data_IF_646990087894
#
_entry.id   IF_646990087894
#
_cell.length_a   1.000
_cell.length_b   1.000
_cell.length_c   1.000
_cell.angle_alpha   90.00
_cell.angle_beta   90.00
_cell.angle_gamma   90.00
#
_symmetry.space_group_name_H-M   'P 1'
#
loop_
_entity.id
_entity.type
_entity.pdbx_description
1 polymer ?
#
# COMPACT_ATOMS: atom_id res chain seq x y z
N UNK A 1 7.61 4.75 8.40
CA UNK A 1 6.67 4.77 6.68
C UNK A 1 6.67 5.48 6.06
N UNK A 2 7.25 5.21 4.70
CA UNK A 2 7.39 6.05 3.59
C UNK A 2 5.86 5.44 2.63
N UNK A 3 5.19 6.59 2.18
CA UNK A 3 4.35 6.70 1.52
C UNK A 3 4.48 7.50 0.28
N UNK A 4 4.69 6.94 -1.36
CA UNK A 4 3.99 7.81 -2.02
C UNK A 4 2.84 7.06 -3.27
N UNK A 5 2.35 8.06 -4.16
CA UNK A 5 1.39 8.24 -4.85
C UNK A 5 1.55 8.82 -6.05
N UNK A 6 1.41 8.30 -7.37
CA UNK A 6 2.10 8.58 -8.88
C UNK A 6 0.98 8.64 -9.18
N UNK A 7 0.30 9.32 -9.74
CA UNK A 7 -1.28 9.45 -10.86
C UNK A 7 -1.17 9.82 -12.18
N UNK A 8 -1.61 9.02 -13.42
CA UNK A 8 -1.34 8.99 -15.03
C UNK A 8 -2.33 8.27 -15.81
N UNK A 9 -2.72 8.89 -16.59
CA UNK A 9 -3.51 8.00 -17.75
C UNK A 9 -4.85 7.55 -17.49
N UNK A 10 -5.18 7.93 -16.23
CA UNK A 10 -6.46 7.56 -15.53
C UNK A 10 -6.13 6.49 -14.43
N UNK A 11 -4.89 6.18 -13.78
CA UNK A 11 -4.20 4.94 -13.22
C UNK A 11 -3.84 5.73 -11.91
N UNK A 12 -3.89 5.32 -10.48
CA UNK A 12 -2.77 5.92 -9.46
C UNK A 12 -1.91 4.69 -8.97
N UNK A 13 -0.58 4.49 -8.34
CA UNK A 13 -0.05 3.62 -8.13
C UNK A 13 0.47 4.07 -6.40
N UNK A 14 -0.28 3.53 -5.76
CA UNK A 14 -0.03 3.38 -4.54
C UNK A 14 1.42 2.85 -3.81
N UNK A 15 2.18 2.82 -3.04
CA UNK A 15 3.32 2.97 -2.55
C UNK A 15 3.63 2.87 -1.26
N UNK A 16 3.08 1.52 -0.33
CA UNK A 16 3.45 1.79 1.22
C UNK A 16 4.35 0.79 1.43
N UNK A 17 5.78 1.51 2.22
CA UNK A 17 6.63 0.85 3.05
C UNK A 17 6.76 1.27 4.55
N UNK A 18 6.92 -0.12 5.55
CA UNK A 18 7.36 -0.12 6.62
C UNK A 18 9.03 -0.18 6.28
N UNK A 19 9.79 0.81 6.79
CA UNK A 19 11.30 1.10 6.83
C UNK A 19 11.81 0.72 8.22
N UNK A 20 11.39 0.35 8.66
CA UNK A 20 11.78 -0.25 10.61
C UNK A 20 11.52 -1.65 10.73
N UNK A 21 12.31 -2.30 11.76
CA UNK A 21 12.00 -3.76 12.23
C UNK A 21 10.81 -3.39 13.41
N UNK A 22 10.57 -2.74 13.42
CA UNK A 22 8.96 -2.23 14.36
C UNK A 22 7.46 -2.82 13.75
N UNK A 23 6.55 -3.00 14.24
CA UNK A 23 5.11 -3.67 13.55
C UNK A 23 4.50 -1.58 13.12
N UNK A 24 4.22 -1.04 12.21
CA UNK A 24 3.30 0.19 11.98
C UNK A 24 2.20 0.43 11.73
N UNK A 25 1.37 0.93 12.39
CA UNK A 25 0.25 1.18 11.99
C UNK A 25 -0.06 1.92 11.07
N UNK A 26 -0.82 1.89 9.82
CA UNK A 26 -1.17 2.74 8.65
C UNK A 26 -2.77 2.64 8.32
N UNK A 27 -3.26 3.62 8.63
CA UNK A 27 -4.33 4.59 8.29
C UNK A 27 -4.51 5.12 6.58
N UNK A 28 -4.71 5.19 5.59
CA UNK A 28 -4.34 5.20 4.26
C UNK A 28 -6.08 6.73 4.49
N UNK A 29 -5.65 7.47 3.73
CA UNK A 29 -6.46 8.59 3.19
C UNK A 29 -8.01 7.86 2.74
N UNK A 30 -9.02 8.51 2.98
CA UNK A 30 -10.47 7.78 2.53
C UNK A 30 -9.81 7.39 1.04
N UNK A 31 -9.74 5.89 0.59
CA UNK A 31 -9.99 5.36 -0.55
C UNK A 31 -11.42 4.93 -1.60
N UNK A 32 -10.85 5.61 -3.20
CA UNK A 32 -11.89 5.10 -3.45
C UNK A 32 -11.82 4.73 -4.87
N UNK A 33 -12.44 3.89 -5.80
CA UNK A 33 -11.79 3.28 -6.84
C UNK A 33 -11.98 1.56 -6.80
N UNK A 34 -11.22 1.11 -7.62
CA UNK A 34 -11.11 -0.41 -7.87
C UNK A 34 -9.21 -0.10 -7.54
N UNK A 35 -9.07 -1.10 -6.76
CA UNK A 35 -7.46 -1.48 -6.34
C UNK A 35 -7.25 -2.70 -6.43
N UNK A 36 -6.40 -3.05 -7.06
CA UNK A 36 -5.27 -4.19 -6.78
C UNK A 36 -4.26 -4.49 -7.18
N UNK A 37 -3.56 -5.42 -5.43
CA UNK A 37 -1.99 -5.57 -5.45
C UNK A 37 -0.73 -5.58 -6.83
N UNK A 38 -0.15 -5.12 -6.93
CA UNK A 38 0.97 -5.42 -7.84
C UNK A 38 2.20 -6.28 -7.48
N UNK A 39 3.02 -5.37 -6.55
CA UNK A 39 3.83 -5.98 -5.68
C UNK A 39 3.67 -6.45 -4.21
N UNK A 40 4.32 -6.93 -3.83
CA UNK A 40 4.26 -7.09 -2.38
C UNK A 40 5.46 -8.01 -1.75
N UNK A 41 6.41 -7.80 -0.66
CA UNK A 41 7.11 -8.57 -0.52
C UNK A 41 7.14 -9.88 0.74
N UNK A 42 5.83 -9.96 0.91
CA UNK A 42 4.86 -11.03 1.87
C UNK A 42 3.98 -11.68 1.26
N UNK A 43 3.70 -13.25 1.63
CA UNK A 43 3.23 -14.12 0.62
C UNK A 43 1.52 -13.44 0.88
N UNK A 44 1.07 -13.00 2.18
CA UNK A 44 0.01 -12.31 2.11
C UNK A 44 -0.23 -10.86 2.44
N UNK A 45 -1.27 -10.24 1.17
CA UNK A 45 -1.40 -8.72 1.30
C UNK A 45 -3.12 -8.41 1.07
N UNK A 46 -3.50 -7.64 1.81
CA UNK A 46 -4.54 -6.35 1.36
C UNK A 46 -4.73 -6.78 -0.21
N UNK A 47 -5.87 -7.03 -0.38
CA UNK A 47 -5.98 -6.73 -2.00
C UNK A 47 -6.13 -5.52 -2.41
N UNK A 48 -6.63 -4.46 -1.47
CA UNK A 48 -7.17 -2.95 -1.62
C UNK A 48 -6.33 -2.39 -0.12
N UNK A 49 -5.84 -1.00 -0.50
CA UNK A 49 -5.52 -0.24 0.93
C UNK A 49 -6.23 -0.39 1.67
N UNK A 50 -6.66 -0.17 2.50
CA UNK A 50 -6.94 -0.80 4.31
C UNK A 50 -6.41 -0.12 5.58
N UNK A 51 -7.10 -0.18 6.47
CA UNK A 51 -6.32 0.60 7.66
C UNK A 51 -5.57 -1.00 7.60
N UNK A 52 -4.82 -0.92 8.28
CA UNK A 52 -3.81 -2.03 8.88
C UNK A 52 -2.57 -2.17 9.37
N UNK A 53 -2.04 -3.12 10.16
CA UNK A 53 -0.41 -2.95 10.80
C UNK A 53 0.66 -3.13 9.85
N UNK A 54 1.33 -3.04 9.29
CA UNK A 54 2.45 -3.36 8.19
C UNK A 54 3.48 -3.77 9.13
N UNK A 55 4.09 -4.74 8.86
CA UNK A 55 5.14 -5.60 9.18
C UNK A 55 6.23 -5.46 9.44
N UNK A 56 7.54 -5.47 10.32
CA UNK A 56 8.75 -5.07 9.97
C UNK A 56 9.29 -5.44 8.16
N UNK A 57 9.65 -4.42 7.51
CA UNK A 57 10.04 -4.30 6.16
C UNK A 57 8.76 -4.29 5.32
N UNK A 58 7.58 -4.68 5.93
CA UNK A 58 6.51 -4.47 4.75
C UNK A 58 6.54 -3.87 4.04
N UNK A 59 6.82 -3.89 2.19
CA UNK A 59 6.27 -2.82 1.22
C UNK A 59 5.22 -3.37 0.29
N UNK A 60 4.40 -3.03 -0.16
CA UNK A 60 2.92 -3.24 -0.80
C UNK A 60 2.99 -1.89 -2.29
N UNK A 61 2.76 -2.58 -3.01
CA UNK A 61 2.26 -1.26 -4.45
C UNK A 61 1.14 -1.56 -4.67
N UNK A 62 -0.29 -0.98 -4.45
CA UNK A 62 -1.54 -0.88 -5.01
C UNK A 62 -1.59 -0.34 -6.22
N UNK A 63 -2.21 -0.18 -7.46
CA UNK A 63 -2.62 0.09 -8.42
C UNK A 63 -4.30 0.44 -8.32
N UNK A 64 -4.30 1.63 -8.60
CA UNK A 64 -5.81 1.91 -8.94
C UNK A 64 -6.41 2.20 -10.42
N UNK A 65 -7.12 1.81 -10.87
CA UNK A 65 -7.69 1.39 -12.20
C UNK A 65 -9.38 2.48 -11.98
#
# INVERSE_FOLDING_TARGET
MVLSAASGRGKTLLVVANLSDQCQEWHPPHIKGQWQALLHNYGEVASQPAAMTLRPFEAIWWLQR
#
